data_IF_343912496476
#
_entry.id   IF_343912496476
#
_cell.length_a   1.000
_cell.length_b   1.000
_cell.length_c   1.000
_cell.angle_alpha   90.00
_cell.angle_beta   90.00
_cell.angle_gamma   90.00
#
_symmetry.space_group_name_H-M   'P 1'
#
loop_
_entity.id
_entity.type
_entity.pdbx_description
1 polymer ?
#
# COMPACT_ATOMS: atom_id res chain seq x y z
N UNK A 1 6.61 3.18 -11.06
CA UNK A 1 7.43 2.96 -10.09
C UNK A 1 7.28 4.24 -9.28
N UNK A 2 7.09 5.18 -9.58
CA UNK A 2 7.33 6.49 -9.10
C UNK A 2 5.72 6.52 -7.86
N UNK A 3 4.99 6.52 -8.29
CA UNK A 3 3.56 6.10 -7.76
C UNK A 3 3.39 5.30 -6.71
N UNK A 4 3.82 4.16 -6.98
CA UNK A 4 4.01 3.12 -5.33
C UNK A 4 4.12 3.70 -4.51
N UNK A 5 5.86 4.52 -4.94
CA UNK A 5 6.46 4.87 -3.66
C UNK A 5 6.12 6.12 -3.14
N UNK A 6 5.34 6.82 -3.79
CA UNK A 6 4.59 7.75 -3.03
C UNK A 6 3.87 7.55 -2.21
N UNK A 7 3.00 6.32 -2.95
CA UNK A 7 1.86 5.45 -1.76
C UNK A 7 2.24 4.99 -0.54
N UNK A 8 3.33 4.65 -0.51
CA UNK A 8 4.25 3.83 0.61
C UNK A 8 4.85 5.10 1.57
N UNK A 9 5.19 6.13 1.06
CA UNK A 9 6.15 7.50 1.52
C UNK A 9 4.57 8.04 2.17
N UNK A 10 3.55 8.26 2.02
CA UNK A 10 2.19 8.46 2.14
C UNK A 10 1.68 8.23 3.18
N UNK A 11 1.91 6.78 3.50
CA UNK A 11 1.31 5.31 4.21
C UNK A 11 1.75 5.90 5.41
N UNK A 12 3.56 5.74 5.40
CA UNK A 12 4.63 5.92 6.66
C UNK A 12 4.45 7.48 7.61
N UNK A 13 4.15 8.28 6.52
CA UNK A 13 3.95 10.20 6.60
C UNK A 13 3.19 9.66 7.93
N UNK A 14 1.70 9.06 7.32
CA UNK A 14 0.54 9.01 8.30
C UNK A 14 1.13 7.97 9.28
N UNK A 15 0.95 7.29 9.14
CA UNK A 15 1.54 6.27 10.44
C UNK A 15 2.47 7.24 11.13
N UNK A 16 3.43 7.67 11.00
CA UNK A 16 4.15 8.62 11.70
C UNK A 16 3.63 9.65 12.72
N UNK A 17 2.89 10.39 11.71
CA UNK A 17 1.52 11.13 12.55
C UNK A 17 0.70 11.02 13.32
N UNK A 18 0.47 9.63 13.10
CA UNK A 18 -0.46 9.42 13.62
C UNK A 18 -0.08 8.34 15.31
N UNK A 19 1.22 7.87 15.24
CA UNK A 19 2.33 7.64 16.38
C UNK A 19 2.28 8.94 17.40
N UNK A 20 3.29 9.97 16.68
CA UNK A 20 3.20 11.13 17.48
C UNK A 20 1.99 11.52 18.05
N UNK A 21 0.76 11.97 17.57
CA UNK A 21 -0.23 12.23 17.61
C UNK A 21 -0.90 11.02 18.93
N UNK A 22 -0.59 10.23 19.29
CA UNK A 22 -0.57 8.52 20.17
C UNK A 22 -0.19 8.80 21.15
N UNK A 23 1.34 9.17 20.84
CA UNK A 23 2.01 9.63 21.98
C UNK A 23 1.82 10.61 23.12
N UNK A 24 1.08 12.04 22.23
CA UNK A 24 0.76 13.02 22.92
C UNK A 24 -1.09 12.72 23.57
N UNK A 25 -1.80 12.05 23.71
CA UNK A 25 -3.37 11.65 24.05
C UNK A 25 -3.05 10.50 24.73
N UNK A 26 -2.37 9.30 24.53
CA UNK A 26 -1.72 8.38 25.45
C UNK A 26 -3.19 7.35 25.27
N UNK A 27 -3.60 7.59 23.96
CA UNK A 27 -4.68 6.74 23.86
C UNK A 27 -4.87 6.52 21.95
N UNK A 28 -5.21 5.00 21.71
CA UNK A 28 -4.68 5.14 20.12
C UNK A 28 -6.27 5.00 19.11
N UNK A 29 -6.24 6.23 18.93
CA UNK A 29 -7.64 6.51 18.22
C UNK A 29 -7.17 6.45 16.53
N UNK A 30 -7.84 5.54 16.00
CA UNK A 30 -7.40 5.53 14.33
C UNK A 30 -7.85 6.62 13.87
N UNK A 31 -6.66 7.71 13.48
CA UNK A 31 -7.01 8.32 12.46
C UNK A 31 -8.07 8.17 11.23
N UNK A 32 -8.96 8.92 10.50
CA UNK A 32 -9.30 8.29 9.54
C UNK A 32 -8.49 8.58 8.23
N UNK A 33 -8.06 9.54 8.95
CA UNK A 33 -6.49 9.54 7.53
C UNK A 33 -6.02 7.89 7.59
N UNK A 34 -5.68 7.57 8.64
CA UNK A 34 -4.48 6.32 8.78
C UNK A 34 -5.41 5.78 7.75
N UNK A 35 -6.80 5.14 8.27
CA UNK A 35 -7.46 3.98 7.73
C UNK A 35 -7.73 3.70 6.19
N UNK A 36 -7.91 5.75 5.92
CA UNK A 36 -7.92 5.85 4.31
C UNK A 36 -6.42 5.63 4.03
N UNK A 37 -4.94 5.99 3.92
CA UNK A 37 -3.96 5.56 3.79
C UNK A 37 -3.52 3.90 3.27
N UNK A 38 -4.11 3.38 4.48
CA UNK A 38 -4.04 1.72 4.52
C UNK A 38 -5.33 1.20 3.87
N UNK A 39 -6.23 1.82 3.47
CA UNK A 39 -6.92 1.44 2.54
C UNK A 39 -6.63 0.90 0.75
N UNK A 40 -6.03 2.46 0.18
CA UNK A 40 -5.03 2.56 -0.61
C UNK A 40 -3.73 2.11 -0.95
N UNK A 41 -3.24 1.74 -0.03
CA UNK A 41 -2.00 0.90 0.12
C UNK A 41 -1.96 -0.30 -0.17
N UNK A 42 -3.07 -1.45 0.21
CA UNK A 42 -3.80 -2.46 -0.15
C UNK A 42 -4.69 -2.50 -1.55
N UNK A 43 -5.19 -1.76 -1.84
CA UNK A 43 -5.23 -1.97 -3.52
C UNK A 43 -4.13 -1.64 -4.61
N UNK A 44 -3.07 -0.34 -4.18
CA UNK A 44 -1.85 -0.27 -5.18
C UNK A 44 -1.03 -1.54 -5.21
N UNK A 45 -1.23 -2.54 -3.74
CA UNK A 45 -0.13 -4.11 -3.50
C UNK A 45 -0.89 -4.80 -4.38
N UNK A 46 -2.33 -5.11 -4.22
CA UNK A 46 -2.91 -6.37 -4.95
C UNK A 46 -3.37 -5.53 -6.39
N UNK A 47 -3.29 -4.98 -6.98
CA UNK A 47 -2.63 -4.16 -8.24
C UNK A 47 -1.51 -4.86 -8.86
N UNK A 48 -0.23 -4.21 -7.93
CA UNK A 48 1.25 -4.16 -8.34
C UNK A 48 1.14 -6.39 -8.32
N UNK A 49 0.65 -6.97 -7.39
CA UNK A 49 0.88 -8.30 -7.37
C UNK A 49 -0.03 -9.41 -8.56
N UNK A 50 -1.22 -9.01 -8.94
CA UNK A 50 -1.87 -9.08 -10.63
C UNK A 50 -1.38 -8.81 -11.73
N UNK A 51 -0.83 -7.43 -11.36
CA UNK A 51 0.02 -7.45 -12.74
C UNK A 51 1.27 -8.48 -12.70
N UNK A 52 1.99 -8.60 -11.57
CA UNK A 52 3.60 -9.76 -11.19
C UNK A 52 3.11 -10.96 -11.49
N UNK A 53 1.64 -11.46 -11.18
CA UNK A 53 1.20 -13.18 -11.55
C UNK A 53 0.97 -12.87 -12.85
N UNK A 54 0.16 -12.13 -13.95
CA UNK A 54 -0.28 -11.81 -14.62
C UNK A 54 1.07 -12.07 -15.93
N UNK A 55 2.20 -11.30 -15.47
CA UNK A 55 3.18 -10.68 -16.41
C UNK A 55 3.95 -12.26 -16.33
N UNK A 56 4.01 -13.24 -15.21
CA UNK A 56 4.61 -14.41 -14.59
C UNK A 56 3.73 -15.70 -15.62
N UNK A 57 2.35 -15.59 -15.25
CA UNK A 57 1.66 -16.57 -16.07
C UNK A 57 1.19 -16.62 -17.33
N UNK A 58 1.31 -14.80 -18.01
CA UNK A 58 1.39 -15.14 -19.61
C UNK A 58 2.37 -15.64 -20.39
N UNK A 59 3.57 -15.82 -20.11
CA UNK A 59 4.78 -16.33 -20.66
C UNK A 59 4.75 -17.64 -20.61
N UNK A 60 4.12 -18.86 -19.77
CA UNK A 60 4.18 -20.09 -20.66
C UNK A 60 3.22 -20.78 -21.91
N UNK A 61 2.08 -19.87 -21.90
CA UNK A 61 1.23 -19.96 -22.94
C UNK A 61 1.71 -19.54 -24.64
N UNK A 62 2.88 -19.32 -25.04
CA UNK A 62 3.08 -18.68 -26.08
C UNK A 62 3.76 -19.60 -26.43
N UNK A 63 4.98 -20.47 -25.61
CA UNK A 63 6.47 -21.44 -25.64
C UNK A 63 5.78 -22.66 -26.33
N UNK A 64 4.60 -23.06 -26.25
CA UNK A 64 3.74 -24.22 -26.23
C UNK A 64 2.69 -24.26 -27.92
N UNK A 65 2.34 -23.23 -28.45
CA UNK A 65 1.84 -23.11 -29.18
C UNK A 65 2.57 -23.49 -30.64
#
# INVERSE_FOLDING_TARGET
MKRFKFTISYFVLALLLSAVYYYQEGSFNLSGTLIFASIILVMEVSVYFTIKLYKKYKKPLIAKA
#
